data_IF_143522607669
#
_entry.id   IF_143522607669
#
_cell.length_a   1.000
_cell.length_b   1.000
_cell.length_c   1.000
_cell.angle_alpha   90.00
_cell.angle_beta   90.00
_cell.angle_gamma   90.00
#
_symmetry.space_group_name_H-M   'P 1'
#
loop_
_entity.id
_entity.type
_entity.pdbx_description
1 polymer ?
#
# COMPACT_ATOMS: atom_id res chain seq x y z
N UNK A 1 8.60 12.83 2.79
CA UNK A 1 9.58 12.65 1.44
C UNK A 1 8.89 11.44 0.94
N UNK A 2 8.44 11.44 -0.21
CA UNK A 2 8.09 9.80 -1.00
C UNK A 2 9.49 9.25 -1.77
N UNK A 3 9.79 8.08 -0.97
CA UNK A 3 10.76 7.72 -1.53
C UNK A 3 11.01 6.74 -2.62
N UNK A 4 10.34 7.55 -3.74
CA UNK A 4 9.87 6.87 -5.20
C UNK A 4 10.17 8.28 -6.18
N UNK A 5 10.63 8.64 -6.84
CA UNK A 5 10.79 9.55 -8.31
C UNK A 5 10.02 8.63 -9.22
N UNK A 6 9.13 9.37 -9.54
CA UNK A 6 8.21 9.17 -11.37
C UNK A 6 9.21 9.39 -12.16
N UNK A 7 9.40 8.80 -12.93
CA UNK A 7 9.66 8.39 -13.86
C UNK A 7 9.26 9.93 -15.04
N UNK A 8 10.17 10.68 -15.58
CA UNK A 8 10.39 11.54 -16.66
C UNK A 8 9.17 11.30 -17.96
N UNK A 9 8.32 11.98 -18.33
CA UNK A 9 7.93 11.31 -19.85
C UNK A 9 8.94 11.74 -20.64
N UNK A 10 9.25 11.26 -21.46
CA UNK A 10 10.23 10.84 -22.77
C UNK A 10 9.66 12.15 -24.16
N UNK A 11 8.28 12.28 -24.09
CA UNK A 11 7.61 13.13 -25.11
C UNK A 11 6.88 14.49 -24.80
N UNK A 12 8.33 15.38 -25.37
CA UNK A 12 7.60 16.63 -24.89
C UNK A 12 6.14 17.04 -25.19
N UNK A 13 5.39 16.22 -25.96
CA UNK A 13 3.45 15.94 -25.95
C UNK A 13 2.82 15.58 -25.17
N UNK A 14 3.84 14.81 -24.30
CA UNK A 14 2.51 14.06 -23.29
C UNK A 14 3.29 15.29 -21.69
N UNK A 15 4.33 15.52 -21.72
CA UNK A 15 4.63 16.32 -20.44
C UNK A 15 4.03 17.58 -20.78
N UNK A 16 3.36 18.08 -21.98
CA UNK A 16 2.89 19.31 -21.91
C UNK A 16 1.13 18.79 -21.57
N UNK A 17 0.79 18.35 -21.62
CA UNK A 17 -0.60 17.19 -21.58
C UNK A 17 -0.84 17.01 -20.17
N UNK A 18 0.64 16.44 -19.21
CA UNK A 18 0.55 16.06 -18.09
C UNK A 18 0.46 17.51 -17.11
N UNK A 19 1.18 18.51 -17.75
CA UNK A 19 1.23 19.86 -17.00
C UNK A 19 -0.24 20.39 -17.03
N UNK A 20 -0.96 20.36 -18.25
CA UNK A 20 -2.09 21.17 -18.84
C UNK A 20 -2.78 20.61 -17.56
N UNK A 21 -3.30 19.23 -17.48
CA UNK A 21 -4.52 18.25 -16.44
C UNK A 21 -3.93 18.34 -14.93
N UNK A 22 -2.92 18.95 -14.83
CA UNK A 22 -2.18 18.88 -13.57
C UNK A 22 -2.29 20.19 -12.76
N UNK A 23 -2.35 21.63 -13.96
CA UNK A 23 -2.94 22.59 -13.38
C UNK A 23 -4.63 22.65 -13.24
N UNK A 24 -5.17 21.78 -14.22
CA UNK A 24 -6.92 22.03 -14.21
C UNK A 24 -6.94 21.15 -12.65
N UNK A 25 -6.56 20.40 -11.81
CA UNK A 25 -6.75 18.99 -11.15
C UNK A 25 -6.46 20.24 -9.59
N UNK A 26 -5.37 21.28 -9.78
CA UNK A 26 -4.96 21.46 -8.78
C UNK A 26 -6.16 22.67 -8.51
N UNK A 27 -6.00 22.98 -9.34
CA UNK A 27 -7.31 24.44 -9.32
C UNK A 27 -8.68 23.75 -9.22
N UNK A 28 -9.41 22.57 -9.37
CA UNK A 28 -10.38 22.11 -9.69
C UNK A 28 -11.18 22.95 -10.69
N UNK A 29 -10.68 22.92 -11.73
CA UNK A 29 -10.92 24.22 -12.46
C UNK A 29 -10.87 23.44 -14.47
N UNK A 30 -11.80 23.55 -15.06
CA UNK A 30 -10.96 23.03 -16.59
C UNK A 30 -10.97 24.57 -17.34
N UNK A 31 -10.12 25.21 -16.93
CA UNK A 31 -9.61 26.88 -17.69
C UNK A 31 -8.30 26.34 -18.17
N UNK A 32 -7.31 25.60 -17.85
CA UNK A 32 -6.18 25.75 -18.37
C UNK A 32 -6.40 24.68 -19.84
N UNK A 33 -5.76 25.30 -21.00
CA UNK A 33 -5.77 24.43 -22.31
C UNK A 33 -4.61 24.77 -23.15
N UNK A 34 -3.94 23.93 -23.77
CA UNK A 34 -2.81 24.19 -24.86
C UNK A 34 -3.16 25.07 -25.87
N UNK A 35 -2.25 26.04 -25.72
CA UNK A 35 -1.88 27.18 -26.46
C UNK A 35 -1.65 26.93 -28.02
N UNK A 36 -2.09 27.07 -28.99
CA UNK A 36 -1.38 27.32 -30.31
C UNK A 36 -0.84 26.16 -31.27
N UNK A 37 -1.56 24.79 -31.35
CA UNK A 37 -1.55 23.80 -31.72
C UNK A 37 -2.35 23.80 -33.35
N UNK A 38 -2.01 23.56 -34.55
CA UNK A 38 -2.12 23.17 -35.75
C UNK A 38 -1.57 24.75 -36.32
N UNK A 39 -0.53 24.66 -37.21
CA UNK A 39 -0.17 25.50 -37.85
C UNK A 39 0.39 26.95 -37.77
N UNK A 40 -0.16 27.32 -36.81
CA UNK A 40 0.31 28.87 -36.07
C UNK A 40 1.50 28.66 -34.79
N UNK A 41 2.27 29.74 -35.47
CA UNK A 41 3.75 30.13 -34.40
C UNK A 41 3.63 30.17 -32.96
N UNK A 42 4.50 29.57 -32.33
CA UNK A 42 4.12 29.20 -30.54
C UNK A 42 4.70 30.84 -30.29
N UNK A 43 4.14 31.67 -29.61
CA UNK A 43 4.05 32.97 -28.88
C UNK A 43 5.41 33.06 -27.49
N UNK A 44 5.88 31.64 -26.93
CA UNK A 44 6.63 31.40 -26.14
C UNK A 44 5.69 31.23 -24.79
N UNK A 45 4.51 30.22 -24.96
CA UNK A 45 3.22 29.64 -24.28
C UNK A 45 3.00 28.72 -24.85
N UNK A 46 2.57 27.51 -23.83
CA UNK A 46 2.36 26.65 -24.20
C UNK A 46 0.85 25.77 -23.82
N UNK A 47 0.75 26.40 -22.42
CA UNK A 47 -0.62 26.09 -22.02
C UNK A 47 -1.22 27.81 -21.38
N UNK A 48 -2.71 27.96 -21.91
CA UNK A 48 -2.92 29.33 -20.78
C UNK A 48 -4.25 29.09 -20.04
N UNK A 49 -4.68 29.57 -19.07
CA UNK A 49 -5.52 30.29 -18.97
C UNK A 49 -6.24 31.58 -18.96
N UNK A 50 -6.86 31.92 -19.61
CA UNK A 50 -7.38 33.25 -19.53
C UNK A 50 -8.41 33.47 -18.33
N UNK A 51 -8.82 32.81 -17.77
CA UNK A 51 -9.70 32.84 -16.63
C UNK A 51 -8.77 33.71 -15.23
N UNK A 52 -8.07 32.75 -15.44
CA UNK A 52 -6.81 32.97 -14.21
C UNK A 52 -5.80 34.04 -14.79
N UNK A 53 -5.50 34.26 -16.13
CA UNK A 53 -4.43 34.90 -16.68
C UNK A 53 -3.25 34.39 -16.21
N UNK A 54 -3.20 32.93 -16.73
CA UNK A 54 -1.74 32.36 -16.37
C UNK A 54 -1.07 31.85 -17.25
N UNK A 55 -0.35 31.61 -17.73
CA UNK A 55 0.51 30.66 -19.17
C UNK A 55 1.53 29.91 -18.30
N UNK A 56 1.78 29.04 -19.24
CA UNK A 56 2.73 27.92 -18.42
C UNK A 56 3.70 27.87 -20.11
N UNK A 57 4.79 27.63 -20.14
CA UNK A 57 6.04 27.16 -20.71
C UNK A 57 6.38 25.98 -20.41
N UNK A 58 6.42 25.11 -21.19
CA UNK A 58 6.92 23.38 -20.44
C UNK A 58 8.43 23.06 -21.48
N UNK A 59 9.31 22.69 -20.76
CA UNK A 59 10.88 22.62 -20.69
C UNK A 59 10.98 21.12 -20.59
N UNK A 60 10.71 20.14 -21.69
CA UNK A 60 11.60 18.72 -21.57
C UNK A 60 13.27 18.77 -21.81
N UNK A 61 13.58 18.52 -20.22
CA UNK A 61 15.12 18.45 -21.10
C UNK A 61 15.25 16.70 -21.07
N UNK A 62 16.60 17.05 -21.16
CA UNK A 62 17.63 15.81 -21.47
C UNK A 62 18.19 15.17 -20.49
N UNK A 63 18.29 14.68 -19.42
CA UNK A 63 18.70 14.49 -17.81
C UNK A 63 19.78 13.35 -17.75
N UNK A 64 20.29 13.00 -19.09
CA UNK A 64 21.74 12.19 -19.01
C UNK A 64 22.83 12.95 -19.55
N UNK A 65 22.04 13.72 -19.73
CA UNK A 65 23.91 15.47 -19.97
C UNK A 65 23.77 15.60 -18.99
N UNK A 66 25.28 16.68 -18.85
CA UNK A 66 25.59 16.81 -17.58
C UNK A 66 25.14 17.99 -17.00
N UNK A 67 25.10 18.30 -15.78
CA UNK A 67 23.61 19.19 -14.92
C UNK A 67 23.73 20.85 -15.08
N UNK A 68 25.13 21.04 -15.39
CA UNK A 68 25.61 22.61 -15.37
C UNK A 68 25.30 22.99 -17.10
N UNK A 69 25.32 21.81 -17.68
CA UNK A 69 24.60 21.70 -19.43
C UNK A 69 23.59 22.62 -19.72
N UNK A 70 22.84 21.24 -18.73
CA UNK A 70 20.77 21.75 -18.74
C UNK A 70 20.73 22.54 -17.91
N UNK A 71 21.02 23.37 -17.09
CA UNK A 71 20.78 24.34 -16.28
C UNK A 71 21.07 25.65 -17.58
N UNK A 72 22.53 25.59 -18.09
CA UNK A 72 22.47 27.04 -18.64
C UNK A 72 21.65 26.95 -20.13
N UNK A 73 21.05 25.94 -20.55
CA UNK A 73 20.37 25.47 -21.51
C UNK A 73 19.01 26.40 -21.10
N UNK A 74 18.74 25.66 -19.91
CA UNK A 74 17.26 26.12 -19.56
C UNK A 74 17.00 27.56 -19.25
N UNK A 75 18.42 28.10 -18.51
CA UNK A 75 17.90 29.79 -18.50
C UNK A 75 18.17 30.39 -19.78
N UNK A 76 18.67 30.13 -20.83
CA UNK A 76 18.83 30.69 -21.96
C UNK A 76 16.97 30.52 -22.26
N UNK A 77 17.05 29.55 -22.61
CA UNK A 77 15.43 29.31 -22.94
C UNK A 77 14.28 29.71 -22.13
N UNK A 78 14.59 30.42 -20.98
CA UNK A 78 13.40 31.07 -20.21
C UNK A 78 13.92 32.47 -20.69
N UNK A 79 14.91 32.76 -20.89
CA UNK A 79 15.23 34.37 -21.56
C UNK A 79 14.16 34.23 -22.82
N UNK A 80 15.06 33.16 -23.91
CA UNK A 80 14.14 33.33 -25.05
C UNK A 80 12.81 33.88 -24.83
N UNK A 81 11.94 32.62 -24.46
CA UNK A 81 10.45 32.31 -24.03
C UNK A 81 9.69 33.81 -23.65
N UNK A 82 10.63 34.38 -22.60
CA UNK A 82 10.22 35.65 -22.25
C UNK A 82 10.36 36.96 -23.41
N UNK A 83 11.50 36.80 -23.74
CA UNK A 83 11.50 37.60 -24.66
C UNK A 83 10.62 37.51 -25.85
N UNK A 84 10.10 36.61 -26.29
CA UNK A 84 8.84 36.57 -27.12
C UNK A 84 7.63 36.65 -26.89
N UNK A 85 7.22 36.53 -25.68
CA UNK A 85 6.19 36.86 -24.79
C UNK A 85 5.82 38.30 -25.25
N UNK A 86 7.00 38.96 -24.52
CA UNK A 86 6.97 40.83 -24.94
C UNK A 86 6.90 41.21 -25.94
N UNK A 87 7.53 40.23 -27.35
CA UNK A 87 7.63 40.87 -28.18
C UNK A 87 6.73 40.49 -29.62
N UNK A 88 5.63 39.37 -29.25
CA UNK A 88 4.92 39.34 -29.85
C UNK A 88 3.87 39.89 -29.48
N UNK A 89 3.26 41.11 -28.80
CA UNK A 89 2.44 41.78 -28.63
C UNK A 89 1.22 41.24 -28.18
N UNK A 90 1.11 40.29 -27.08
CA UNK A 90 0.03 39.51 -26.71
C UNK A 90 -1.57 39.87 -26.27
N UNK A 91 -2.73 39.82 -26.98
CA UNK A 91 -3.70 40.67 -26.41
C UNK A 91 -4.55 40.10 -25.46
N UNK A 92 -3.50 39.19 -24.76
CA UNK A 92 -3.59 38.29 -23.27
C UNK A 92 -3.18 39.12 -22.04
N UNK A 93 -3.69 39.77 -21.39
CA UNK A 93 -3.11 40.29 -20.15
C UNK A 93 -2.63 38.81 -18.84
N UNK A 94 -1.55 39.11 -18.48
CA UNK A 94 -0.50 38.09 -17.95
C UNK A 94 -0.48 38.09 -16.82
N UNK A 95 -0.78 37.67 -15.72
CA UNK A 95 -0.17 37.61 -13.79
C UNK A 95 0.90 36.84 -13.47
N UNK A 96 1.17 35.81 -14.40
CA UNK A 96 1.94 34.59 -13.89
C UNK A 96 2.45 33.88 -15.21
N UNK A 97 3.38 33.59 -15.09
CA UNK A 97 4.03 32.99 -16.23
C UNK A 97 4.59 31.61 -15.20
N UNK A 98 4.25 30.38 -15.68
CA UNK A 98 5.04 29.41 -14.84
C UNK A 98 6.16 28.52 -16.26
N UNK A 99 7.46 28.43 -15.24
CA UNK A 99 8.30 27.76 -16.54
C UNK A 99 8.00 26.29 -15.71
N UNK A 100 7.57 25.45 -16.18
CA UNK A 100 7.20 23.88 -15.81
C UNK A 100 8.46 22.81 -16.56
N UNK A 101 9.37 22.15 -15.56
CA UNK A 101 10.19 21.60 -16.69
C UNK A 101 10.79 20.49 -15.93
N UNK A 102 11.05 19.11 -16.62
CA UNK A 102 11.39 18.09 -15.94
C UNK A 102 12.99 18.04 -15.77
N UNK A 103 13.77 19.21 -15.53
CA UNK A 103 14.48 19.23 -14.49
C UNK A 103 14.27 18.96 -13.07
N UNK A 104 15.24 19.14 -12.19
CA UNK A 104 15.04 19.45 -10.38
C UNK A 104 14.94 21.19 -10.33
N UNK A 105 14.47 20.83 -9.16
CA UNK A 105 14.03 22.55 -8.67
C UNK A 105 15.91 22.96 -7.94
N UNK A 106 15.90 24.01 -8.43
CA UNK A 106 16.97 24.59 -8.13
C UNK A 106 17.59 26.19 -8.13
N UNK A 107 17.50 26.89 -6.86
CA UNK A 107 17.24 28.08 -6.37
C UNK A 107 17.58 28.96 -7.30
N UNK A 108 19.37 29.15 -8.20
CA UNK A 108 19.94 29.81 -9.28
C UNK A 108 18.96 30.04 -10.33
N UNK A 109 17.68 28.84 -10.35
CA UNK A 109 16.75 29.59 -11.61
C UNK A 109 15.56 30.36 -10.86
N UNK A 110 14.99 29.96 -9.74
CA UNK A 110 14.05 30.71 -9.25
C UNK A 110 15.01 31.90 -8.94
N UNK A 111 16.46 32.28 -8.50
CA UNK A 111 16.67 33.71 -8.34
C UNK A 111 16.91 34.74 -9.56
N UNK A 112 17.19 34.06 -10.70
CA UNK A 112 17.52 34.29 -12.06
C UNK A 112 15.68 34.56 -12.92
N UNK A 113 14.54 33.92 -12.08
CA UNK A 113 13.21 34.33 -12.87
C UNK A 113 13.05 35.53 -12.36
N UNK A 114 13.26 35.80 -10.86
CA UNK A 114 13.22 37.30 -10.22
C UNK A 114 14.17 38.18 -11.32
N UNK A 115 15.40 37.88 -11.13
CA UNK A 115 16.29 38.73 -11.64
C UNK A 115 15.56 39.54 -12.91
N UNK A 116 15.42 38.39 -13.94
CA UNK A 116 14.73 38.72 -15.25
C UNK A 116 13.47 39.38 -14.97
N UNK A 117 12.52 39.09 -13.79
CA UNK A 117 11.50 40.12 -14.17
C UNK A 117 11.53 41.47 -14.34
N UNK A 118 12.69 41.61 -12.82
CA UNK A 118 13.14 43.02 -12.70
C UNK A 118 13.54 43.63 -13.79
N UNK A 119 14.82 42.95 -14.25
CA UNK A 119 15.54 43.62 -15.75
C UNK A 119 14.75 43.94 -16.59
N UNK A 120 14.16 42.91 -17.00
CA UNK A 120 12.73 43.47 -18.19
C UNK A 120 11.82 44.08 -17.59
N UNK A 121 11.27 44.74 -16.01
CA UNK A 121 10.43 45.55 -15.84
C UNK A 121 9.12 44.98 -16.19
N UNK A 122 8.90 44.09 -15.80
CA UNK A 122 7.49 42.63 -16.34
C UNK A 122 6.59 43.21 -15.25
N UNK A 123 4.99 43.12 -16.37
CA UNK A 123 4.35 42.98 -15.51
C UNK A 123 3.42 41.57 -14.76
N UNK A 124 4.01 40.94 -15.15
CA UNK A 124 3.75 39.23 -14.73
C UNK A 124 5.09 38.74 -14.10
N UNK A 125 4.68 37.86 -12.70
CA UNK A 125 5.45 37.32 -11.77
C UNK A 125 6.15 36.46 -12.82
N UNK A 126 7.05 35.20 -13.05
CA UNK A 126 7.82 34.09 -13.48
C UNK A 126 8.03 33.42 -12.24
N UNK A 127 7.43 32.08 -12.15
CA UNK A 127 7.73 30.82 -11.41
C UNK A 127 8.00 29.77 -11.82
N UNK A 128 9.43 28.69 -11.17
CA UNK A 128 9.85 28.30 -11.67
C UNK A 128 9.38 26.76 -11.31
N UNK A 129 8.86 25.49 -11.79
CA UNK A 129 8.22 24.29 -11.41
C UNK A 129 8.74 23.35 -12.13
N UNK A 130 9.96 22.61 -11.48
CA UNK A 130 11.35 21.73 -11.52
C UNK A 130 9.91 20.23 -11.35
N UNK A 131 10.39 19.60 -11.58
CA UNK A 131 9.89 18.13 -11.41
C UNK A 131 9.66 17.78 -10.32
N UNK A 132 10.92 17.84 -9.31
CA UNK A 132 10.53 17.44 -7.93
C UNK A 132 8.85 18.21 -7.46
N UNK A 133 8.77 20.04 -7.54
CA UNK A 133 7.55 20.26 -7.11
C UNK A 133 6.48 19.25 -8.69
N UNK A 134 7.02 19.47 -9.49
CA UNK A 134 5.36 18.94 -10.33
C UNK A 134 5.18 17.23 -9.67
N UNK A 135 6.04 16.67 -9.55
CA UNK A 135 5.87 15.34 -8.71
C UNK A 135 5.39 14.94 -7.10
N UNK A 136 5.31 16.28 -6.64
CA UNK A 136 5.01 16.11 -5.13
C UNK A 136 2.82 16.53 -5.42
N UNK A 137 3.32 17.35 -6.43
CA UNK A 137 1.64 17.41 -6.93
C UNK A 137 0.78 16.43 -7.71
N UNK A 138 1.61 15.41 -8.25
CA UNK A 138 1.42 14.53 -9.31
C UNK A 138 0.77 12.82 -8.34
N UNK A 139 1.98 12.92 -7.18
CA UNK A 139 1.67 11.91 -6.17
C UNK A 139 0.51 11.85 -5.90
N UNK A 140 -0.55 12.91 -5.25
CA UNK A 140 -1.70 12.77 -4.50
C UNK A 140 -2.93 12.90 -5.35
N UNK A 141 -2.73 12.64 -6.95
CA UNK A 141 -3.65 13.01 -7.58
C UNK A 141 -4.09 11.39 -8.81
N UNK A 142 -4.67 10.37 -8.12
CA UNK A 142 -4.49 9.13 -8.77
C UNK A 142 -5.04 9.07 -10.13
N UNK A 143 -5.89 10.31 -10.36
CA UNK A 143 -6.31 9.99 -12.04
C UNK A 143 -5.02 10.23 -12.91
N UNK A 144 -3.99 11.27 -12.43
CA UNK A 144 -3.21 11.64 -13.17
C UNK A 144 -2.36 10.72 -13.13
N UNK A 145 -2.25 9.90 -12.21
CA UNK A 145 -1.18 8.82 -12.36
C UNK A 145 -1.31 7.85 -13.15
N UNK A 146 -3.03 7.32 -12.97
CA UNK A 146 -3.75 6.34 -13.82
C UNK A 146 -3.44 6.99 -15.32
N UNK A 147 -3.42 8.11 -15.62
CA UNK A 147 -3.58 8.27 -16.85
C UNK A 147 -2.20 8.59 -17.43
N UNK A 148 -1.04 8.34 -16.63
CA UNK A 148 0.45 9.19 -16.96
C UNK A 148 1.06 8.09 -16.92
N UNK A 149 0.76 7.39 -16.15
CA UNK A 149 1.81 5.94 -15.53
C UNK A 149 0.98 4.76 -14.94
N UNK A 150 0.11 4.10 -16.31
CA UNK A 150 -0.93 3.27 -15.35
C UNK A 150 -0.83 2.02 -15.18
N UNK A 151 1.11 1.66 -14.81
CA UNK A 151 1.57 1.23 -14.82
C UNK A 151 1.88 0.88 -13.27
N UNK A 152 1.97 2.40 -12.72
CA UNK A 152 2.32 2.67 -11.14
C UNK A 152 1.22 1.94 -10.63
N UNK A 153 1.38 1.30 -9.73
CA UNK A 153 1.43 0.54 -8.57
C UNK A 153 0.69 1.39 -7.62
N UNK A 154 -0.44 2.04 -7.08
CA UNK A 154 -0.06 3.06 -5.68
C UNK A 154 -0.97 2.02 -5.27
N UNK A 155 -0.27 1.54 -3.58
CA UNK A 155 -1.17 0.51 -2.80
C UNK A 155 -1.71 2.04 -1.62
N UNK A 156 -2.76 2.06 -2.11
CA UNK A 156 -3.95 2.83 -1.30
C UNK A 156 -4.22 2.00 -0.12
N UNK A 157 -3.07 2.19 0.91
CA UNK A 157 -2.88 2.23 2.29
C UNK A 157 -4.00 2.70 3.06
N UNK A 158 -4.81 3.50 2.95
CA UNK A 158 -5.86 4.18 3.46
C UNK A 158 -6.40 3.47 4.76
N UNK A 159 -7.00 3.75 5.72
CA UNK A 159 -7.42 3.44 6.88
C UNK A 159 -8.54 2.52 6.56
N UNK A 160 -9.19 3.36 5.85
CA UNK A 160 -11.00 2.98 5.53
C UNK A 160 -10.84 1.64 4.19
N UNK A 161 -9.58 2.07 3.44
CA UNK A 161 -9.51 0.55 2.29
C UNK A 161 -9.06 -0.39 3.09
N UNK A 162 -8.27 -0.33 4.14
CA UNK A 162 -7.97 -1.47 5.43
C UNK A 162 -9.19 -2.22 5.67
N UNK A 163 -10.60 -1.74 6.45
CA UNK A 163 -11.19 -1.82 6.80
C UNK A 163 -12.39 -2.07 6.06
N UNK A 164 -12.73 -1.85 4.79
CA UNK A 164 -13.42 -2.65 3.61
C UNK A 164 -13.09 -3.87 3.21
N UNK A 165 -11.23 -3.66 3.11
CA UNK A 165 -10.97 -5.27 2.70
C UNK A 165 -11.01 -6.22 3.54
N UNK A 166 -11.09 -5.78 5.28
CA UNK A 166 -11.13 -6.79 6.14
C UNK A 166 -12.64 -6.91 6.39
N UNK A 167 -13.77 -6.22 6.59
CA UNK A 167 -14.84 -6.24 6.38
C UNK A 167 -15.35 -7.25 5.04
N UNK A 168 -15.06 -7.40 3.81
CA UNK A 168 -15.33 -7.98 3.01
C UNK A 168 -14.98 -9.28 2.87
N UNK A 169 -13.45 -9.78 3.82
CA UNK A 169 -13.11 -10.71 3.70
C UNK A 169 -13.96 -11.44 4.43
N UNK A 170 -14.18 -10.79 6.20
CA UNK A 170 -15.10 -11.58 6.93
C UNK A 170 -16.62 -12.16 6.33
N UNK A 171 -17.04 -11.23 5.37
CA UNK A 171 -18.37 -11.56 5.01
C UNK A 171 -18.53 -12.92 3.81
N UNK A 172 -17.33 -13.15 2.64
CA UNK A 172 -17.03 -13.90 2.21
C UNK A 172 -16.98 -15.23 2.67
N UNK A 173 -15.88 -15.32 4.27
CA UNK A 173 -15.56 -16.48 5.07
C UNK A 173 -16.76 -16.62 5.67
N UNK A 174 -17.55 -16.10 6.46
CA UNK A 174 -18.83 -15.99 7.18
C UNK A 174 -20.27 -17.18 6.31
N UNK A 175 -19.60 -16.72 4.94
CA UNK A 175 -20.70 -17.09 4.47
C UNK A 175 -20.20 -18.49 3.60
N UNK A 176 -18.92 -19.30 3.32
CA UNK A 176 -18.49 -19.76 2.75
C UNK A 176 -18.00 -21.05 3.93
N UNK A 177 -17.78 -20.68 4.46
CA UNK A 177 -17.97 -21.51 6.19
C UNK A 177 -18.73 -21.54 7.00
N UNK A 178 -20.11 -21.59 6.49
CA UNK A 178 -21.25 -21.21 7.12
C UNK A 178 -21.89 -22.37 7.80
N UNK A 179 -21.36 -23.63 7.75
CA UNK A 179 -21.34 -25.00 8.45
C UNK A 179 -20.74 -25.05 9.05
N UNK A 180 -19.28 -24.28 9.13
CA UNK A 180 -18.27 -25.00 10.09
C UNK A 180 -19.04 -24.05 11.21
N UNK A 181 -18.71 -22.72 10.46
CA UNK A 181 -19.00 -21.03 12.07
C UNK A 181 -20.51 -21.35 12.55
N UNK A 182 -21.21 -22.07 12.32
CA UNK A 182 -22.84 -22.25 13.14
C UNK A 182 -23.21 -22.91 13.85
N UNK A 183 -22.09 -23.97 13.90
CA UNK A 183 -22.27 -25.60 14.28
C UNK A 183 -21.14 -25.49 14.96
N UNK A 184 -22.03 -26.39 16.50
CA UNK A 184 -20.21 -26.57 17.73
C UNK A 184 -20.10 -28.01 16.70
N UNK A 185 -18.60 -28.22 16.85
CA UNK A 185 -17.46 -28.75 16.54
C UNK A 185 -18.20 -30.52 16.71
N UNK A 186 -18.67 -30.57 17.14
CA UNK A 186 -19.67 -31.91 17.64
C UNK A 186 -20.70 -32.29 16.90
N UNK A 187 -20.67 -31.22 16.14
CA UNK A 187 -22.24 -31.22 15.62
C UNK A 187 -22.10 -31.43 13.48
N UNK A 188 -20.62 -30.79 13.16
CA UNK A 188 -20.21 -30.74 12.37
C UNK A 188 -20.16 -32.16 11.20
N UNK A 189 -20.81 -31.76 10.06
CA UNK A 189 -20.88 -33.35 9.01
C UNK A 189 -19.59 -33.09 8.49
N UNK A 190 -18.92 -31.91 7.96
CA UNK A 190 -17.86 -31.45 6.77
C UNK A 190 -16.26 -31.99 7.81
N UNK A 191 -15.48 -32.54 7.04
CA UNK A 191 -13.93 -32.42 7.18
C UNK A 191 -13.69 -31.48 8.03
N UNK A 192 -13.04 -31.58 9.50
CA UNK A 192 -12.86 -30.21 10.06
C UNK A 192 -11.37 -29.43 9.68
N UNK A 193 -10.87 -30.23 8.72
CA UNK A 193 -9.29 -29.69 8.36
C UNK A 193 -9.32 -28.87 7.37
N UNK A 194 -8.47 -27.80 7.27
CA UNK A 194 -7.98 -26.61 6.98
C UNK A 194 -6.16 -26.83 6.42
N UNK A 195 -5.99 -25.87 6.08
CA UNK A 195 -4.31 -26.19 5.84
C UNK A 195 -4.23 -24.39 6.29
N UNK A 196 -3.48 -24.12 6.72
CA UNK A 196 -3.04 -22.59 6.93
C UNK A 196 -1.39 -22.81 6.41
N UNK A 197 -0.85 -21.81 5.25
CA UNK A 197 -0.50 -21.78 4.79
C UNK A 197 0.35 -20.33 4.65
N UNK A 198 1.81 -19.97 4.87
CA UNK A 198 2.67 -18.90 4.64
C UNK A 198 2.14 -18.25 2.92
N UNK A 199 1.94 -17.18 2.79
CA UNK A 199 1.44 -16.69 1.52
C UNK A 199 2.08 -16.65 0.75
N UNK A 200 3.93 -16.41 0.86
CA UNK A 200 5.27 -16.41 0.05
C UNK A 200 6.17 -17.91 0.60
N UNK A 201 5.23 -18.95 0.93
CA UNK A 201 5.94 -19.76 1.58
C UNK A 201 6.28 -21.21 -0.17
N UNK A 202 7.19 -21.49 0.06
CA UNK A 202 7.82 -22.19 -1.13
C UNK A 202 8.13 -23.18 -0.83
N UNK A 203 7.90 -24.22 0.48
CA UNK A 203 8.10 -25.69 0.89
C UNK A 203 6.85 -26.58 0.58
N UNK A 204 5.77 -25.53 0.18
CA UNK A 204 4.55 -26.29 -0.34
C UNK A 204 4.41 -26.98 -1.80
N UNK A 205 4.20 -27.98 -2.04
CA UNK A 205 3.33 -29.24 -1.89
C UNK A 205 4.42 -29.93 -1.08
N UNK A 206 6.07 -30.14 -1.87
CA UNK A 206 7.09 -30.67 -2.10
C UNK A 206 7.50 -31.20 -0.54
N UNK A 207 7.69 -30.25 0.66
CA UNK A 207 8.79 -30.27 1.65
C UNK A 207 7.71 -29.68 2.71
N UNK A 208 8.53 -29.90 4.03
CA UNK A 208 7.75 -29.24 5.47
C UNK A 208 8.47 -29.50 6.60
N UNK A 209 9.94 -28.79 5.78
CA UNK A 209 11.08 -28.50 6.89
C UNK A 209 10.61 -27.48 8.05
N UNK A 210 10.89 -27.52 9.23
CA UNK A 210 10.77 -27.07 10.27
C UNK A 210 11.92 -25.79 10.27
N UNK A 211 11.25 -23.95 10.23
CA UNK A 211 12.32 -22.87 10.08
C UNK A 211 12.97 -22.99 11.31
N UNK A 212 13.47 -21.52 11.45
CA UNK A 212 14.67 -21.31 12.80
C UNK A 212 14.02 -21.32 13.94
N UNK A 213 12.81 -21.05 13.98
CA UNK A 213 11.61 -21.37 15.34
C UNK A 213 11.00 -22.87 15.67
N UNK A 214 11.53 -23.41 14.62
CA UNK A 214 10.66 -24.95 14.57
C UNK A 214 9.59 -24.87 13.73
N UNK A 215 9.03 -24.00 13.39
CA UNK A 215 7.28 -23.81 12.92
C UNK A 215 7.48 -24.22 11.30
N UNK A 216 6.48 -24.53 10.98
CA UNK A 216 6.08 -24.95 9.35
C UNK A 216 5.52 -24.12 8.68
N UNK A 217 5.90 -23.64 7.48
CA UNK A 217 5.29 -23.01 6.23
C UNK A 217 4.00 -23.77 6.07
N UNK A 218 3.67 -24.54 6.42
CA UNK A 218 1.90 -25.01 6.42
C UNK A 218 1.79 -26.23 7.46
N UNK A 219 0.67 -26.17 7.60
CA UNK A 219 0.14 -27.13 8.60
C UNK A 219 -1.32 -27.50 8.33
N UNK A 220 -2.15 -28.51 9.29
CA UNK A 220 -3.11 -28.54 9.25
C UNK A 220 -4.00 -28.11 10.34
N UNK A 221 -5.24 -27.62 10.64
CA UNK A 221 -6.13 -26.83 11.48
C UNK A 221 -7.19 -27.21 11.27
N UNK A 222 -7.89 -26.96 12.64
CA UNK A 222 -9.51 -26.79 11.95
C UNK A 222 -10.08 -25.41 12.50
N UNK A 223 -11.27 -24.69 11.39
CA UNK A 223 -11.30 -23.29 12.16
C UNK A 223 -12.51 -23.59 13.27
N UNK A 224 -12.41 -23.13 14.19
CA UNK A 224 -13.31 -23.03 15.03
C UNK A 224 -14.17 -22.33 15.39
N UNK A 225 -14.34 -20.51 15.23
CA UNK A 225 -15.20 -19.66 15.23
C UNK A 225 -14.75 -18.32 14.37
N UNK A 226 -15.57 -17.23 14.55
CA UNK A 226 -15.01 -15.87 14.91
C UNK A 226 -14.66 -15.38 15.92
N UNK A 227 -13.36 -14.42 15.79
CA UNK A 227 -13.81 -13.38 16.97
C UNK A 227 -13.66 -11.51 16.43
N UNK A 228 -13.30 -10.91 17.68
CA UNK A 228 -13.66 -9.50 16.95
C UNK A 228 -13.28 -9.03 15.72
N UNK A 229 -11.89 -9.57 15.59
CA UNK A 229 -10.83 -8.57 14.79
C UNK A 229 -10.61 -10.08 13.70
N UNK A 230 -10.94 -11.50 13.75
CA UNK A 230 -10.59 -12.33 12.94
C UNK A 230 -11.23 -13.92 13.01
N UNK A 231 -10.31 -14.95 12.89
CA UNK A 231 -10.62 -16.26 12.84
C UNK A 231 -9.40 -16.75 14.33
N UNK A 232 -10.40 -17.70 14.79
CA UNK A 232 -10.11 -19.14 15.54
C UNK A 232 -9.62 -20.38 15.10
N UNK A 233 -8.05 -20.69 15.32
CA UNK A 233 -8.27 -21.83 15.00
C UNK A 233 -7.54 -22.94 15.82
N UNK A 234 -8.50 -24.23 15.81
CA UNK A 234 -7.53 -25.20 16.75
C UNK A 234 -6.67 -25.89 15.46
N UNK A 235 -5.13 -26.07 16.21
CA UNK A 235 -3.82 -26.02 15.55
C UNK A 235 -3.02 -27.36 16.27
N UNK A 236 -3.81 -27.59 18.08
CA UNK A 236 -3.35 -28.78 18.39
C UNK A 236 -4.76 -29.47 19.78
N UNK A 237 -4.03 -31.27 20.20
CA UNK A 237 -4.65 -30.99 21.53
C UNK A 237 -3.72 -31.67 22.11
N UNK A 238 -4.17 -30.95 23.70
CA UNK A 238 -2.87 -31.60 24.48
C UNK A 238 -4.02 -31.67 25.38
N UNK A 239 -2.77 -32.00 27.01
CA UNK A 239 -3.22 -32.56 27.59
C UNK A 239 -2.55 -31.83 28.94
N UNK A 240 -3.23 -31.03 29.97
CA UNK A 240 -3.17 -30.51 30.52
C UNK A 240 -3.22 -30.80 32.02
N UNK A 241 -2.83 -30.68 33.40
CA UNK A 241 -3.22 -30.55 34.53
C UNK A 241 -3.24 -28.99 35.29
N UNK A 242 -4.57 -29.07 36.26
CA UNK A 242 -5.18 -28.19 36.84
C UNK A 242 -4.45 -28.41 38.28
N UNK A 243 -4.02 -27.24 38.89
CA UNK A 243 -3.56 -27.04 40.38
C UNK A 243 -5.11 -26.35 41.34
N UNK A 244 -5.14 -26.88 42.36
CA UNK A 244 -6.06 -26.45 43.17
C UNK A 244 -5.61 -24.39 43.12
N UNK A 245 -4.19 -23.99 43.12
CA UNK A 245 -4.35 -22.61 42.82
C UNK A 245 -4.40 -21.67 41.54
N UNK A 246 -5.10 -22.89 40.78
CA UNK A 246 -6.21 -22.45 39.23
C UNK A 246 -4.70 -22.01 38.28
N UNK A 247 -3.08 -22.45 38.68
CA UNK A 247 -2.24 -22.25 37.83
C UNK A 247 -2.31 -23.77 37.09
N UNK A 248 -1.56 -23.80 35.82
CA UNK A 248 -1.80 -25.28 34.82
C UNK A 248 -0.27 -25.47 34.05
N UNK A 249 -0.05 -26.75 33.87
CA UNK A 249 0.74 -27.39 32.80
C UNK A 249 0.84 -27.87 31.92
N UNK A 250 1.48 -28.35 30.89
CA UNK A 250 1.80 -29.77 30.00
C UNK A 250 1.59 -31.08 31.06
N UNK A 251 1.11 -31.99 30.52
CA UNK A 251 1.08 -33.29 31.07
C UNK A 251 2.00 -33.75 30.07
N UNK A 252 3.00 -34.35 30.18
CA UNK A 252 4.35 -34.85 29.65
C UNK A 252 4.51 -36.18 30.15
N UNK A 253 5.45 -37.29 29.76
CA UNK A 253 5.57 -38.78 29.77
C UNK A 253 5.77 -38.60 31.86
N UNK A 254 6.70 -37.49 31.93
CA UNK A 254 7.89 -37.78 33.13
C UNK A 254 7.06 -37.20 33.74
N UNK A 255 5.64 -36.03 33.54
CA UNK A 255 5.17 -35.39 34.78
C UNK A 255 4.38 -36.27 35.80
N UNK A 256 4.88 -35.74 37.24
CA UNK A 256 3.78 -36.47 38.66
C UNK A 256 2.17 -35.72 38.38
N UNK A 257 1.16 -36.13 38.15
CA UNK A 257 0.39 -35.86 37.84
C UNK A 257 -0.53 -35.20 40.03
N UNK A 258 -0.19 -34.40 39.52
CA UNK A 258 -1.09 -33.71 41.24
C UNK A 258 -2.19 -33.43 41.26
N UNK A 259 -2.35 -32.27 39.83
CA UNK A 259 -3.78 -31.75 39.76
C UNK A 259 -4.73 -32.36 38.88
N UNK A 260 -5.66 -31.47 38.73
CA UNK A 260 -7.32 -32.21 37.86
C UNK A 260 -6.60 -32.43 36.42
N UNK A 261 -6.44 -33.54 35.94
CA UNK A 261 -6.31 -33.67 34.41
C UNK A 261 -7.39 -33.29 33.18
N UNK A 262 -7.26 -33.08 32.39
CA UNK A 262 -8.09 -32.69 30.98
C UNK A 262 -7.19 -32.37 29.91
N UNK A 263 -7.97 -32.74 28.88
CA UNK A 263 -7.96 -32.57 27.39
C UNK A 263 -8.40 -30.69 27.14
N UNK A 264 -7.03 -30.48 26.31
CA UNK A 264 -7.35 -29.03 25.77
C UNK A 264 -7.52 -29.05 24.57
N UNK A 265 -7.80 -27.75 23.32
CA UNK A 265 -7.25 -27.45 22.33
C UNK A 265 -6.69 -26.32 22.36
N UNK A 266 -5.86 -25.95 21.83
CA UNK A 266 -4.69 -24.97 21.61
C UNK A 266 -5.40 -24.24 20.52
N UNK A 267 -5.99 -22.85 20.91
CA UNK A 267 -6.63 -22.49 20.26
C UNK A 267 -5.58 -21.00 19.40
N UNK A 268 -5.02 -20.85 18.18
CA UNK A 268 -4.72 -20.10 17.44
C UNK A 268 -5.51 -18.87 17.05
N UNK A 269 -5.42 -17.69 17.01
CA UNK A 269 -5.85 -16.06 16.52
C UNK A 269 -5.32 -16.17 15.79
N UNK A 270 -6.40 -15.43 14.45
CA UNK A 270 -5.67 -14.95 13.12
C UNK A 270 -6.31 -13.89 12.85
N UNK A 271 -5.29 -12.53 13.04
CA UNK A 271 -6.61 -11.58 12.53
C UNK A 271 -7.44 -11.21 10.92
N UNK A 272 -8.06 -10.93 10.62
CA UNK A 272 -8.01 -10.68 8.98
C UNK A 272 -7.14 -9.87 8.28
N UNK A 273 -6.36 -8.79 8.59
CA UNK A 273 -5.46 -8.24 8.47
C UNK A 273 -4.21 -9.38 7.96
N UNK A 274 -3.82 -10.19 8.53
CA UNK A 274 -3.23 -11.38 8.44
C UNK A 274 -3.30 -12.19 7.81
N UNK A 275 -4.25 -12.49 7.09
CA UNK A 275 -5.11 -13.08 6.18
C UNK A 275 -5.21 -12.65 4.51
N UNK A 276 -4.46 -13.01 4.09
CA UNK A 276 -4.36 -12.50 2.56
C UNK A 276 -5.21 -13.20 1.67
N UNK A 277 -5.51 -13.95 1.82
CA UNK A 277 -7.08 -14.80 0.87
C UNK A 277 -7.33 -16.77 1.26
N UNK A 278 -7.92 -17.21 0.37
CA UNK A 278 -7.90 -18.39 0.65
C UNK A 278 -8.91 -19.15 -0.07
N UNK A 279 -8.26 -20.63 -0.32
CA UNK A 279 -9.12 -21.67 -1.60
C UNK A 279 -9.97 -22.30 -0.78
N UNK A 280 -11.17 -22.09 -1.03
CA UNK A 280 -12.02 -23.24 0.01
C UNK A 280 -12.21 -24.58 -0.57
N UNK A 281 -12.00 -24.91 -2.07
CA UNK A 281 -12.25 -26.31 -2.79
C UNK A 281 -10.29 -26.89 -2.07
N UNK A 282 -9.76 -26.19 -1.60
CA UNK A 282 -7.97 -26.92 -2.03
C UNK A 282 -7.95 -26.85 -3.13
N UNK A 283 -6.58 -27.73 -3.30
CA UNK A 283 -5.95 -28.37 -4.34
C UNK A 283 -5.78 -29.77 -4.95
N UNK A 284 -4.90 -30.08 -5.69
CA UNK A 284 -4.87 -31.53 -6.30
C UNK A 284 -4.10 -32.71 -4.97
N UNK A 285 -3.45 -31.84 -4.17
CA UNK A 285 -2.60 -32.05 -2.80
C UNK A 285 -3.38 -32.53 -1.75
N UNK A 286 -3.93 -31.51 -1.60
CA UNK A 286 -5.48 -31.22 -0.41
C UNK A 286 -6.60 -31.00 -0.88
N UNK A 287 -7.21 -31.94 -0.83
CA UNK A 287 -8.73 -31.86 -0.85
C UNK A 287 -9.60 -30.91 0.32
N UNK A 288 -9.15 -29.76 0.80
CA UNK A 288 -9.79 -29.13 1.80
C UNK A 288 -9.20 -27.98 1.70
N UNK A 289 -10.30 -26.82 2.76
CA UNK A 289 -9.77 -25.59 2.29
C UNK A 289 -8.31 -24.80 3.00
N UNK A 290 -7.57 -24.18 2.26
CA UNK A 290 -6.48 -23.73 2.15
C UNK A 290 -6.35 -21.87 2.53
N UNK A 291 -5.96 -21.40 3.45
CA UNK A 291 -5.98 -19.83 4.06
C UNK A 291 -4.49 -19.74 3.98
N UNK A 292 -4.28 -18.93 3.24
CA UNK A 292 -2.98 -17.99 3.12
C UNK A 292 -3.04 -16.91 3.85
N UNK A 293 -1.80 -17.57 4.58
CA UNK A 293 -1.92 -15.89 6.06
C UNK A 293 -0.07 -15.50 5.63
N UNK A 294 -0.31 -14.18 6.50
CA UNK A 294 1.19 -13.69 6.73
C UNK A 294 1.69 -14.26 8.36
N UNK A 295 2.87 -14.97 7.95
CA UNK A 295 3.30 -15.58 9.06
C UNK A 295 4.79 -14.84 10.39
N UNK A 296 3.39 -13.83 10.45
CA UNK A 296 4.75 -12.88 11.05
C UNK A 296 4.58 -13.04 12.91
N UNK A 297 4.28 -13.95 12.95
CA UNK A 297 4.94 -14.44 14.93
C UNK A 297 4.91 -15.47 14.89
N UNK A 298 6.40 -15.48 15.28
CA UNK A 298 7.71 -16.49 15.32
C UNK A 298 7.53 -17.56 14.58
N UNK A 299 7.38 -17.63 13.27
CA UNK A 299 7.03 -18.49 12.10
C UNK A 299 5.76 -19.17 12.12
N UNK A 300 4.80 -18.76 12.81
CA UNK A 300 3.43 -18.93 12.90
C UNK A 300 2.85 -17.79 12.46
N UNK A 301 1.21 -17.85 11.37
CA UNK A 301 0.21 -17.07 11.65
C UNK A 301 -0.81 -16.33 12.84
N UNK A 302 -0.12 -16.75 13.90
CA UNK A 302 -1.40 -16.28 15.39
C UNK A 302 -0.70 -15.54 16.26
N UNK A 303 -0.99 -14.56 16.40
CA UNK A 303 -1.62 -13.27 16.59
C UNK A 303 -1.23 -13.71 18.48
N UNK A 304 -2.31 -14.48 18.98
CA UNK A 304 -2.19 -14.74 20.35
C UNK A 304 -2.59 -16.72 20.17
N UNK A 305 -2.26 -16.78 21.32
CA UNK A 305 -2.45 -18.97 21.24
C UNK A 305 -2.76 -18.71 23.13
N UNK A 306 -3.93 -19.95 22.89
CA UNK A 306 -4.49 -19.61 24.08
C UNK A 306 -5.16 -21.08 24.23
N UNK A 307 -5.40 -22.06 25.64
CA UNK A 307 -5.70 -23.29 25.07
C UNK A 307 -7.10 -23.27 26.20
N UNK A 308 -7.79 -24.19 25.90
CA UNK A 308 -9.54 -24.26 25.55
C UNK A 308 -9.93 -25.91 26.33
N UNK A 309 -10.75 -25.79 27.40
CA UNK A 309 -11.30 -27.37 27.66
C UNK A 309 -12.35 -27.74 26.63
N UNK A 310 -11.80 -29.18 26.02
CA UNK A 310 -12.60 -29.93 24.99
C UNK A 310 -14.32 -29.96 25.27
N UNK A 311 -14.36 -30.11 26.48
CA UNK A 311 -16.12 -30.42 27.53
C UNK A 311 -16.04 -28.76 27.44
N UNK A 312 -15.68 -28.27 28.83
CA UNK A 312 -16.05 -27.27 29.36
C UNK A 312 -15.90 -26.03 28.78
N UNK A 313 -16.58 -25.31 27.43
CA UNK A 313 -15.80 -24.35 26.70
C UNK A 313 -15.56 -23.25 27.28
N UNK A 314 -15.78 -23.21 28.21
CA UNK A 314 -15.85 -21.66 29.47
C UNK A 314 -15.05 -21.63 30.01
N UNK A 315 -13.88 -23.11 30.03
CA UNK A 315 -12.86 -23.06 30.78
C UNK A 315 -11.55 -22.52 29.81
N UNK A 316 -10.83 -21.83 29.91
CA UNK A 316 -9.49 -21.28 29.06
C UNK A 316 -8.51 -21.22 29.80
N UNK A 317 -7.43 -21.00 29.44
CA UNK A 317 -6.10 -21.47 29.94
C UNK A 317 -4.80 -20.13 29.12
N UNK A 318 -4.69 -19.76 29.30
CA UNK A 318 -3.59 -18.52 28.97
C UNK A 318 -2.32 -19.02 29.16
N UNK A 319 -1.69 -18.75 28.24
CA UNK A 319 0.27 -19.25 28.37
C UNK A 319 0.63 -18.70 29.53
N UNK A 320 0.00 -17.09 30.00
CA UNK A 320 0.35 -16.38 31.33
C UNK A 320 0.44 -16.73 32.45
N UNK A 321 -0.77 -17.79 32.85
CA UNK A 321 -0.84 -18.40 34.03
C UNK A 321 -0.82 -19.89 33.89
N UNK A 322 0.36 -20.00 32.68
CA UNK A 322 0.95 -21.50 32.81
C UNK A 322 2.14 -21.66 34.28
N UNK A 323 1.94 -22.56 35.00
CA UNK A 323 3.42 -23.01 36.25
C UNK A 323 4.43 -22.22 35.61
N UNK A 324 5.06 -21.17 36.08
CA UNK A 324 6.89 -20.91 35.83
C UNK A 324 7.59 -22.44 36.25
N UNK A 325 8.60 -22.86 35.13
CA UNK A 325 9.07 -23.94 35.72
C UNK A 325 10.34 -22.65 35.73
N UNK A 326 10.31 -22.32 37.70
CA UNK A 326 11.60 -21.87 38.32
C UNK A 326 12.88 -22.96 37.90
N UNK A 327 13.58 -23.07 36.77
CA UNK A 327 14.77 -23.39 36.82
C UNK A 327 15.47 -22.67 37.60
#
# INVERSE_FOLDING_TARGET
MSTHQLPTSNNPNIFESLICDLFNQIESKNTYKKFGRNGNKQKGIDIFSPVDKIAIQCKKKELSRRDISIRKELLDDIEKDVNKIINEELKLELKILYIASTYKNHPDIDEYCIELKEKLNLKFDIIYWGWDTIEEFVIDKQNLLKKYWPEFIINDNSKESKIVRDLTLRKKITKDFQKWLDYKLENRELSNKMLLRAFDGEQYPNTNEPDKFGEYEWFAVEILRLYHSGLEFIHSVKQIQVFEDNSWDFVNEDSEIIGEKMNVYGIGQINFQDIVDYNKRGDEFYIYPHFFCKFLYRGTPFEKTYYQNVKKIYQTFELENKKSTNS
#
